data_IF_050758554996
#
_entry.id   IF_050758554996
#
_cell.length_a   1.000
_cell.length_b   1.000
_cell.length_c   1.000
_cell.angle_alpha   90.00
_cell.angle_beta   90.00
_cell.angle_gamma   90.00
#
_symmetry.space_group_name_H-M   'P 1'
#
loop_
_entity.id
_entity.type
_entity.pdbx_description
1 polymer ?
#
# COMPACT_ATOMS: atom_id res chain seq x y z
N UNK A 1 -9.82 4.97 36.60
CA UNK A 1 -10.37 4.84 35.02
C UNK A 1 -11.02 6.73 35.01
N UNK A 2 -9.44 7.21 34.76
CA UNK A 2 -9.31 8.67 34.62
C UNK A 2 -8.26 8.93 34.62
N UNK A 3 -7.00 8.86 33.39
CA UNK A 3 -6.39 9.39 33.69
C UNK A 3 -5.55 9.91 31.98
N UNK A 4 -6.33 8.78 30.70
CA UNK A 4 -5.89 9.19 29.23
C UNK A 4 -6.70 10.00 28.28
N UNK A 5 -7.73 10.61 29.31
CA UNK A 5 -8.23 11.70 27.85
C UNK A 5 -7.76 12.89 27.74
N UNK A 6 -7.13 13.45 28.23
CA UNK A 6 -6.69 14.67 28.21
C UNK A 6 -5.34 15.61 27.86
N UNK A 7 -5.05 14.72 26.43
CA UNK A 7 -4.04 15.27 25.95
C UNK A 7 -3.69 14.91 24.18
N UNK A 8 -5.09 14.77 23.99
CA UNK A 8 -5.33 14.90 22.36
C UNK A 8 -6.20 16.67 21.90
N UNK A 9 -5.60 17.83 22.58
CA UNK A 9 -6.29 18.52 22.11
C UNK A 9 -6.09 19.03 20.41
N UNK A 10 -6.30 18.28 19.41
CA UNK A 10 -6.25 18.36 18.64
C UNK A 10 -6.45 19.58 17.68
N UNK A 11 -5.27 20.38 17.71
CA UNK A 11 -5.61 21.47 16.45
C UNK A 11 -6.31 21.59 15.54
N UNK A 12 -7.46 22.46 15.11
CA UNK A 12 -7.85 22.43 13.94
C UNK A 12 -7.18 22.38 12.76
N UNK A 13 -7.18 21.26 11.73
CA UNK A 13 -6.30 21.70 10.89
C UNK A 13 -7.32 22.56 9.94
N UNK A 14 -6.53 22.77 8.99
CA UNK A 14 -7.16 23.56 7.84
C UNK A 14 -7.45 22.76 7.01
N UNK A 15 -8.48 23.06 6.17
CA UNK A 15 -9.30 21.91 4.88
C UNK A 15 -8.31 21.33 4.32
N UNK A 16 -7.01 21.90 4.06
CA UNK A 16 -5.90 21.92 2.99
C UNK A 16 -4.98 21.05 3.71
N UNK A 17 -4.71 20.77 4.87
CA UNK A 17 -3.94 19.85 5.18
C UNK A 17 -4.21 18.46 5.73
N UNK A 18 -5.32 18.28 4.85
CA UNK A 18 -6.23 16.60 5.01
C UNK A 18 -5.58 16.31 3.43
N UNK A 19 -5.34 17.04 2.67
CA UNK A 19 -5.00 16.41 1.67
C UNK A 19 -3.42 16.65 0.58
N UNK A 20 -3.09 15.70 -0.20
CA UNK A 20 -1.54 15.90 -0.98
C UNK A 20 -1.61 17.62 -1.27
N UNK A 21 -0.69 17.71 -1.73
CA UNK A 21 0.01 19.32 -1.97
C UNK A 21 -0.52 19.05 -3.42
N UNK A 22 -1.33 20.08 -4.46
CA UNK A 22 -1.10 20.20 -5.47
C UNK A 22 0.15 20.57 -6.52
N UNK A 23 -0.02 20.03 -7.66
CA UNK A 23 1.67 20.04 -8.18
C UNK A 23 1.93 21.38 -8.59
N UNK A 24 3.26 21.73 -8.51
CA UNK A 24 4.03 23.03 -8.32
C UNK A 24 4.06 23.67 -9.55
N UNK A 25 4.16 22.91 -10.82
CA UNK A 25 3.90 23.51 -12.22
C UNK A 25 2.59 23.33 -12.91
N UNK A 26 1.37 23.66 -13.41
CA UNK A 26 1.44 23.47 -14.49
C UNK A 26 1.68 24.10 -15.62
N UNK A 27 2.45 23.63 -16.52
CA UNK A 27 2.59 23.44 -17.92
C UNK A 27 1.33 23.13 -17.72
N UNK A 28 -0.07 24.22 -18.84
CA UNK A 28 -1.30 23.11 -19.29
C UNK A 28 -1.18 21.86 -20.12
N UNK A 29 -0.49 21.13 -20.04
CA UNK A 29 -0.88 19.99 -20.55
C UNK A 29 -2.37 19.76 -20.82
N UNK A 30 -3.30 20.06 -22.05
CA UNK A 30 -4.44 20.23 -22.44
C UNK A 30 -5.37 19.67 -21.41
N UNK A 31 -6.17 20.63 -20.79
CA UNK A 31 -7.31 20.26 -20.05
C UNK A 31 -7.77 19.13 -20.31
N UNK A 32 -8.67 18.15 -20.01
CA UNK A 32 -9.41 17.31 -20.32
C UNK A 32 -10.52 17.94 -20.49
N UNK A 33 -11.32 18.55 -21.12
CA UNK A 33 -12.37 19.22 -21.10
C UNK A 33 -13.42 19.10 -22.63
N UNK A 34 -12.20 18.35 -23.62
CA UNK A 34 -13.03 17.83 -24.60
C UNK A 34 -12.84 16.34 -24.30
N UNK A 35 -13.96 15.68 -24.77
CA UNK A 35 -14.30 14.07 -24.47
C UNK A 35 -12.85 13.89 -25.85
N UNK A 36 -11.69 13.33 -24.23
CA UNK A 36 -10.86 12.37 -25.23
C UNK A 36 -11.97 11.06 -25.88
N UNK A 37 -12.04 10.74 -27.25
CA UNK A 37 -12.23 9.93 -27.62
C UNK A 37 -12.17 8.83 -26.93
N UNK A 38 -12.79 7.37 -26.40
CA UNK A 38 -12.13 6.21 -25.77
C UNK A 38 -11.16 5.92 -26.72
N UNK A 39 -9.51 5.63 -25.36
CA UNK A 39 -8.97 5.35 -26.35
C UNK A 39 -8.88 4.09 -26.40
N UNK A 40 -8.90 3.69 -28.04
CA UNK A 40 -9.24 2.33 -28.66
C UNK A 40 -8.35 1.63 -28.25
N UNK A 41 -8.69 0.37 -27.69
CA UNK A 41 -7.46 -0.32 -26.85
C UNK A 41 -6.68 -0.77 -27.85
N UNK A 42 -5.78 -0.37 -27.25
CA UNK A 42 -3.81 -1.15 -28.30
C UNK A 42 -4.17 -1.86 -28.74
N UNK A 43 -4.76 -2.60 -29.92
CA UNK A 43 -4.44 -3.78 -30.30
C UNK A 43 -3.36 -5.12 -30.31
N UNK A 44 -1.98 -3.86 -30.51
CA UNK A 44 -0.36 -4.60 -29.91
C UNK A 44 -0.63 -4.87 -27.95
N UNK A 45 -0.91 -4.68 -27.16
CA UNK A 45 -1.10 -4.30 -26.05
C UNK A 45 -0.84 -5.52 -25.78
N UNK A 46 0.16 -6.29 -24.70
CA UNK A 46 0.96 -7.71 -24.62
C UNK A 46 -0.82 -8.22 -24.03
N UNK A 47 -1.01 -9.72 -24.05
CA UNK A 47 -2.12 -9.95 -23.64
C UNK A 47 -2.35 -10.35 -22.29
N UNK A 48 -2.50 -9.55 -21.24
CA UNK A 48 -2.69 -9.79 -19.72
C UNK A 48 -2.94 -10.87 -19.37
N UNK A 49 -1.95 -11.65 -18.64
CA UNK A 49 -2.78 -13.13 -18.49
C UNK A 49 -3.68 -12.75 -17.31
N UNK A 50 -4.86 -13.60 -17.41
CA UNK A 50 -5.47 -13.79 -16.33
C UNK A 50 -6.10 -14.76 -15.23
N UNK A 51 -5.24 -14.36 -14.14
CA UNK A 51 -4.36 -15.60 -13.17
C UNK A 51 -5.51 -16.36 -13.13
N UNK A 52 -5.36 -17.55 -12.79
CA UNK A 52 -6.73 -18.50 -12.87
C UNK A 52 -7.54 -18.90 -13.74
N UNK A 53 -7.22 -18.52 -15.15
CA UNK A 53 -7.98 -18.55 -16.69
C UNK A 53 -7.98 -20.38 -16.12
N UNK A 54 -9.26 -20.44 -16.41
CA UNK A 54 -9.84 -22.28 -16.87
C UNK A 54 -9.58 -22.67 -15.61
N UNK A 55 -9.41 -22.64 -14.07
CA UNK A 55 -9.55 -23.32 -12.82
C UNK A 55 -11.30 -23.40 -12.78
N UNK A 56 -11.55 -24.30 -12.47
CA UNK A 56 -12.74 -24.17 -11.87
C UNK A 56 -13.72 -23.35 -10.85
N UNK A 57 -15.07 -22.12 -10.34
CA UNK A 57 -15.03 -21.24 -10.07
C UNK A 57 -15.06 -21.93 -8.27
N UNK A 58 -14.59 -21.09 -7.06
CA UNK A 58 -14.67 -21.34 -6.23
C UNK A 58 -15.43 -21.77 -5.32
N UNK A 59 -15.75 -22.91 -4.13
CA UNK A 59 -17.11 -23.00 -3.77
C UNK A 59 -17.58 -21.57 -2.89
N UNK A 60 -19.02 -22.10 -2.92
CA UNK A 60 -19.86 -20.83 -2.31
C UNK A 60 -19.62 -20.27 -1.03
N UNK A 61 -18.74 -21.01 -0.38
CA UNK A 61 -18.25 -20.69 0.83
C UNK A 61 -16.52 -21.23 1.40
N UNK A 62 -16.02 -20.32 1.97
CA UNK A 62 -14.75 -20.99 2.62
C UNK A 62 -14.33 -20.68 4.07
N UNK A 63 -13.35 -21.24 5.37
CA UNK A 63 -13.42 -20.58 5.98
C UNK A 63 -11.75 -21.23 6.60
N UNK A 64 -11.07 -20.49 6.94
CA UNK A 64 -10.12 -20.81 7.66
C UNK A 64 -9.92 -20.99 9.07
N UNK A 65 -9.00 -21.54 10.06
CA UNK A 65 -9.12 -21.41 11.07
C UNK A 65 -8.59 -22.69 11.86
N UNK A 66 -8.23 -22.62 13.38
CA UNK A 66 -8.79 -21.52 14.41
C UNK A 66 -7.66 -20.12 14.01
N UNK A 67 -8.05 -19.12 13.90
CA UNK A 67 -7.12 -17.94 14.62
C UNK A 67 -6.96 -17.49 15.79
N UNK A 68 -5.44 -17.40 16.19
CA UNK A 68 -5.71 -16.45 17.61
C UNK A 68 -5.03 -14.61 17.23
N UNK A 69 -6.38 -14.40 17.77
CA UNK A 69 -6.71 -12.54 17.28
C UNK A 69 -5.43 -11.99 18.46
N UNK A 70 -5.05 -10.79 18.16
CA UNK A 70 -4.40 -9.98 18.48
C UNK A 70 -4.63 -8.70 18.07
N UNK A 71 -5.06 -8.11 19.59
CA UNK A 71 -5.22 -6.50 19.15
C UNK A 71 -3.53 -5.72 19.07
N UNK A 72 -3.49 -4.64 18.27
CA UNK A 72 -2.55 -4.18 17.68
C UNK A 72 -2.47 -2.93 19.08
N UNK A 73 -0.90 -3.00 19.40
CA UNK A 73 -0.57 -1.50 20.33
C UNK A 73 0.08 -1.16 19.48
N UNK A 74 -0.05 0.55 19.61
CA UNK A 74 0.08 1.78 18.95
C UNK A 74 0.78 1.54 17.52
N UNK A 75 0.15 1.98 17.07
CA UNK A 75 1.07 1.97 15.08
C UNK A 75 1.63 0.51 14.28
N UNK A 76 0.94 -0.95 15.27
CA UNK A 76 1.45 -1.98 14.99
C UNK A 76 0.42 -2.96 13.89
N UNK A 77 -0.34 -2.58 13.10
CA UNK A 77 -1.02 -3.38 12.21
C UNK A 77 -0.76 -4.38 11.51
N UNK A 78 0.59 -4.30 10.51
CA UNK A 78 1.19 -4.77 9.89
C UNK A 78 1.73 -6.40 11.09
N UNK A 79 2.37 -5.85 12.08
CA UNK A 79 2.55 -6.87 12.93
C UNK A 79 1.96 -7.62 13.55
N UNK A 80 0.66 -7.23 14.07
CA UNK A 80 -0.63 -7.76 14.59
C UNK A 80 -0.89 -8.77 13.56
N UNK A 81 -0.93 -8.05 12.56
CA UNK A 81 -2.35 -8.45 11.65
C UNK A 81 -1.28 -10.03 11.26
N UNK A 82 0.30 -9.73 10.61
CA UNK A 82 1.21 -11.57 9.72
C UNK A 82 1.12 -12.55 11.17
N UNK A 83 1.41 -11.81 12.66
CA UNK A 83 1.33 -12.84 13.92
C UNK A 83 -0.44 -13.48 13.76
N UNK A 84 -1.11 -13.01 13.24
CA UNK A 84 -2.42 -13.62 13.28
C UNK A 84 -2.42 -14.36 12.07
N UNK A 85 -1.66 -14.20 10.70
CA UNK A 85 -2.14 -14.83 9.62
C UNK A 85 -1.17 -16.31 10.30
N UNK A 86 -0.12 -15.90 10.81
CA UNK A 86 0.99 -17.48 10.92
C UNK A 86 0.25 -18.15 12.05
N UNK A 87 -0.74 -17.61 12.82
CA UNK A 87 -1.35 -18.30 13.35
C UNK A 87 -2.19 -19.94 13.11
N UNK A 88 -2.84 -18.80 11.92
CA UNK A 88 -3.45 -20.52 11.06
C UNK A 88 -2.84 -21.60 10.41
N UNK A 89 -1.44 -21.44 10.76
CA UNK A 89 -0.45 -22.62 9.73
C UNK A 89 0.23 -22.68 10.73
N UNK A 90 -0.13 -22.46 12.13
CA UNK A 90 0.13 -22.99 13.22
C UNK A 90 1.42 -22.95 13.76
N UNK A 91 1.71 -21.46 13.30
CA UNK A 91 2.99 -21.08 13.70
C UNK A 91 2.76 -19.77 14.73
N UNK A 92 2.99 -20.51 16.43
CA UNK A 92 2.65 -19.27 17.13
C UNK A 92 3.85 -18.40 17.36
N UNK A 93 3.30 -16.88 16.77
CA UNK A 93 3.89 -15.93 17.06
C UNK A 93 3.64 -14.95 18.07
N UNK A 94 4.35 -13.79 18.91
CA UNK A 94 3.81 -12.98 19.36
C UNK A 94 4.04 -11.19 18.93
N UNK A 95 2.91 -10.50 18.56
CA UNK A 95 3.29 -9.19 18.23
C UNK A 95 4.77 -8.45 18.70
N UNK A 96 5.15 -9.03 19.61
CA UNK A 96 6.26 -8.30 20.27
C UNK A 96 7.14 -8.99 19.39
N UNK A 97 7.79 -10.07 19.09
CA UNK A 97 8.44 -11.02 18.39
C UNK A 97 8.44 -10.03 16.86
N UNK A 98 7.03 -10.35 16.49
CA UNK A 98 7.13 -9.10 14.64
C UNK A 98 7.60 -7.74 15.06
N UNK A 99 7.35 -7.48 16.22
CA UNK A 99 7.99 -5.57 16.01
C UNK A 99 8.91 -5.89 16.06
N UNK A 100 10.17 -6.51 16.93
CA UNK A 100 11.29 -7.04 16.76
C UNK A 100 11.97 -7.14 15.41
N UNK A 101 11.53 -7.82 14.64
CA UNK A 101 11.89 -8.15 13.10
C UNK A 101 11.64 -6.85 12.53
N UNK A 102 10.52 -6.55 12.53
CA UNK A 102 9.98 -5.19 11.69
C UNK A 102 10.08 -3.90 11.57
N UNK A 103 10.74 -3.87 12.96
CA UNK A 103 10.47 -2.03 13.10
C UNK A 103 12.00 -1.94 13.94
N UNK A 104 12.60 -0.71 13.88
CA UNK A 104 13.72 -0.35 14.61
C UNK A 104 13.45 0.35 15.73
N UNK A 105 12.25 0.87 16.08
CA UNK A 105 11.90 2.09 17.30
C UNK A 105 10.40 1.71 17.43
N UNK A 106 9.89 2.33 18.35
CA UNK A 106 8.28 2.55 18.67
C UNK A 106 7.79 3.88 17.69
N UNK A 107 8.45 4.64 17.10
CA UNK A 107 8.46 5.63 16.53
C UNK A 107 9.05 5.33 15.02
N UNK A 108 8.95 3.98 14.30
CA UNK A 108 9.07 3.73 13.44
C UNK A 108 7.88 3.28 12.66
N UNK A 109 7.12 3.87 11.63
CA UNK A 109 5.72 4.09 11.71
C UNK A 109 5.12 3.11 10.50
N UNK A 110 5.77 2.98 9.92
CA UNK A 110 5.40 2.22 8.47
C UNK A 110 6.01 0.77 8.43
N UNK A 111 5.01 -0.40 8.19
CA UNK A 111 5.37 -1.37 7.76
C UNK A 111 5.28 -1.76 6.37
N UNK A 112 6.00 -2.29 5.47
CA UNK A 112 5.64 -2.58 4.27
C UNK A 112 5.21 -3.18 3.95
N UNK A 113 4.24 -3.93 3.24
CA UNK A 113 4.46 -5.31 2.63
C UNK A 113 5.43 -5.77 2.10
N UNK A 114 6.37 -5.75 1.72
CA UNK A 114 7.78 -6.10 1.41
C UNK A 114 8.35 -6.89 2.95
N UNK A 115 8.51 -6.22 3.52
CA UNK A 115 8.60 -6.75 5.12
C UNK A 115 7.42 -7.85 5.64
N UNK A 116 6.21 -7.83 5.86
CA UNK A 116 5.56 -8.71 6.14
C UNK A 116 5.83 -9.76 5.39
N UNK A 117 6.09 -9.74 4.17
CA UNK A 117 6.59 -11.02 2.88
C UNK A 117 7.71 -11.89 3.84
N UNK A 118 8.75 -10.49 3.97
CA UNK A 118 10.32 -11.32 4.69
C UNK A 118 10.05 -11.87 6.11
N UNK A 119 9.07 -11.06 6.71
CA UNK A 119 8.81 -12.00 8.25
C UNK A 119 8.31 -13.17 7.92
N UNK A 120 7.34 -13.31 7.28
CA UNK A 120 6.76 -14.81 6.84
C UNK A 120 8.22 -15.13 6.41
N UNK A 121 8.73 -15.63 5.65
CA UNK A 121 9.89 -16.23 4.81
C UNK A 121 10.55 -16.37 6.09
N UNK A 122 11.09 -15.37 6.85
CA UNK A 122 11.88 -16.29 8.78
C UNK A 122 11.41 -16.79 9.27
N UNK A 123 9.87 -17.35 9.00
CA UNK A 123 9.28 -18.20 9.79
C UNK A 123 8.98 -20.08 9.36
N UNK A 124 9.50 -19.56 7.97
CA UNK A 124 9.33 -20.88 7.20
C UNK A 124 8.38 -21.35 6.42
N UNK A 125 7.42 -20.06 6.06
CA UNK A 125 6.95 -19.74 5.36
C UNK A 125 7.11 -19.43 3.83
N UNK A 126 6.15 -19.19 2.84
CA UNK A 126 6.22 -18.92 1.43
C UNK A 126 5.38 -17.33 1.90
N UNK A 127 5.30 -16.53 1.26
CA UNK A 127 4.63 -15.13 1.48
C UNK A 127 5.11 -14.00 -0.01
N UNK A 128 3.76 -13.99 -1.15
CA UNK A 128 3.97 -12.80 -1.59
C UNK A 128 3.60 -11.66 -1.70
N UNK A 129 4.36 -10.44 -2.09
CA UNK A 129 3.20 -9.18 -2.60
C UNK A 129 2.82 -9.13 -3.46
N UNK A 130 1.79 -8.99 -3.57
CA UNK A 130 1.16 -8.71 -5.08
C UNK A 130 0.25 -7.73 -5.17
N UNK A 131 0.01 -7.14 -6.21
CA UNK A 131 -1.53 -6.14 -6.75
C UNK A 131 -2.21 -6.48 -7.66
N UNK A 132 -2.87 -5.84 -7.60
CA UNK A 132 -4.28 -5.95 -8.81
C UNK A 132 -5.09 -7.12 -8.50
N UNK A 133 -5.08 -7.92 -7.45
CA UNK A 133 -5.97 -8.54 -6.95
C UNK A 133 -7.89 -8.25 -7.49
N UNK A 134 -8.44 -9.19 -7.49
CA UNK A 134 -9.75 -9.67 -7.39
C UNK A 134 -10.43 -10.45 -6.63
N UNK A 135 -11.50 -10.51 -6.25
CA UNK A 135 -12.04 -10.79 -5.34
C UNK A 135 -11.89 -12.57 -5.50
N UNK A 136 -12.34 -12.81 -7.18
CA UNK A 136 -12.27 -14.48 -7.28
C UNK A 136 -10.74 -15.17 -6.82
N UNK A 137 -9.36 -14.43 -6.74
CA UNK A 137 -7.96 -14.56 -6.33
C UNK A 137 -8.16 -15.00 -5.18
N UNK A 138 -8.94 -14.26 -4.33
CA UNK A 138 -8.79 -14.28 -2.43
C UNK A 138 -9.73 -15.38 -2.46
N UNK A 139 -11.14 -15.31 -3.13
CA UNK A 139 -11.67 -16.75 -2.81
C UNK A 139 -11.25 -17.65 -2.88
N UNK A 140 -10.76 -17.88 -4.36
CA UNK A 140 -9.79 -18.99 -4.46
C UNK A 140 -8.67 -19.74 -3.21
N UNK A 141 -7.71 -18.22 -3.26
CA UNK A 141 -6.86 -18.39 -2.29
C UNK A 141 -7.48 -19.11 -0.57
N UNK A 142 -8.48 -18.34 -0.43
CA UNK A 142 -9.27 -18.82 0.73
C UNK A 142 -9.28 -20.20 1.11
N UNK A 143 -10.17 -21.08 0.14
CA UNK A 143 -10.77 -22.16 -0.77
C UNK A 143 -9.75 -23.04 -0.55
N UNK A 144 -8.69 -22.63 -0.74
CA UNK A 144 -7.34 -23.44 -0.60
C UNK A 144 -6.56 -23.21 0.82
N UNK A 145 -6.83 -23.24 1.78
CA UNK A 145 -6.86 -22.82 3.10
C UNK A 145 -5.29 -22.16 2.80
N UNK A 146 -5.10 -20.79 2.53
CA UNK A 146 -4.08 -20.02 2.26
C UNK A 146 -4.85 -19.11 3.11
N UNK A 147 -4.24 -18.10 4.06
CA UNK A 147 -4.48 -16.54 4.95
C UNK A 147 -4.38 -15.70 3.60
N UNK A 148 -4.62 -15.07 3.87
CA UNK A 148 -4.71 -13.60 2.94
C UNK A 148 -4.24 -12.37 3.79
N UNK A 149 -3.60 -11.69 4.10
CA UNK A 149 -3.53 -10.21 4.32
C UNK A 149 -3.56 -9.53 3.18
N UNK A 150 -4.76 -8.50 3.67
CA UNK A 150 -5.08 -7.66 2.57
C UNK A 150 -4.61 -5.61 3.23
N UNK A 151 -4.41 -5.25 2.55
CA UNK A 151 -4.06 -3.66 2.89
C UNK A 151 -5.16 -2.58 2.35
N UNK A 152 -6.14 -1.69 3.45
CA UNK A 152 -7.39 -0.99 2.76
C UNK A 152 -7.04 0.51 3.63
N UNK A 153 -8.05 1.50 2.73
CA UNK A 153 -7.73 2.63 3.29
C UNK A 153 -9.41 2.34 3.64
N UNK A 154 -9.58 3.55 4.45
CA UNK A 154 -10.50 3.92 5.08
C UNK A 154 -11.16 5.27 5.60
N UNK A 155 -11.82 5.61 6.54
CA UNK A 155 -11.92 6.56 8.00
C UNK A 155 -12.50 5.93 8.69
N UNK A 156 -11.83 6.09 9.85
CA UNK A 156 -12.27 5.65 11.35
C UNK A 156 -13.40 6.55 11.48
N UNK A 157 -14.17 6.42 12.44
CA UNK A 157 -15.30 7.57 13.34
C UNK A 157 -14.18 8.33 14.08
N UNK A 158 -14.31 9.55 13.47
CA UNK A 158 -13.65 10.47 14.17
C UNK A 158 -12.14 11.20 13.64
N UNK A 159 -11.74 10.15 12.73
CA UNK A 159 -10.36 10.25 12.68
C UNK A 159 -10.23 10.65 10.63
N UNK A 160 -9.09 10.79 10.34
CA UNK A 160 -8.46 11.06 9.17
C UNK A 160 -8.57 9.71 8.40
N UNK A 161 -8.70 9.85 7.51
CA UNK A 161 -8.27 8.58 6.08
C UNK A 161 -6.86 7.92 6.58
N UNK A 162 -6.97 6.46 7.00
CA UNK A 162 -5.47 5.73 6.72
C UNK A 162 -5.46 4.58 6.32
N UNK A 163 -4.89 3.90 6.13
CA UNK A 163 -4.25 2.15 5.62
C UNK A 163 -4.33 1.47 6.74
N UNK A 164 -4.48 0.13 6.65
CA UNK A 164 -4.37 -0.94 7.38
C UNK A 164 -4.39 -2.25 7.11
N UNK A 165 -3.86 -2.84 7.58
CA UNK A 165 -3.86 -4.09 7.12
C UNK A 165 -4.97 -5.26 7.97
N UNK A 166 -5.96 -5.98 7.55
CA UNK A 166 -6.39 -7.00 7.81
C UNK A 166 -5.83 -8.10 7.43
N UNK A 167 -6.25 -9.58 7.97
CA UNK A 167 -6.30 -10.79 7.49
C UNK A 167 -7.91 -11.31 7.01
N UNK A 168 -7.80 -11.56 5.93
CA UNK A 168 -9.09 -12.60 5.19
C UNK A 168 -8.42 -14.09 5.77
N UNK A 169 -9.77 -14.68 6.07
CA UNK A 169 -9.56 -15.88 6.43
C UNK A 169 -11.17 -16.88 5.85
N UNK A 170 -11.98 -16.23 5.60
CA UNK A 170 -13.17 -16.81 4.69
C UNK A 170 -14.24 -16.20 4.12
N UNK A 171 -14.70 -16.52 3.27
CA UNK A 171 -16.10 -15.50 2.61
C UNK A 171 -17.15 -17.01 2.54
N UNK A 172 -18.23 -16.42 2.13
CA UNK A 172 -19.91 -16.51 1.92
C UNK A 172 -20.50 -15.73 0.67
N UNK A 173 -20.93 -16.29 -0.31
CA UNK A 173 -21.19 -15.99 -1.56
C UNK A 173 -22.86 -15.89 -1.20
N UNK A 174 -23.56 -16.46 -0.28
CA UNK A 174 -24.98 -16.58 0.51
C UNK A 174 -25.30 -14.60 0.65
N UNK A 175 -24.06 -14.50 1.58
CA UNK A 175 -24.35 -13.28 1.99
C UNK A 175 -23.58 -11.92 1.80
N UNK A 176 -22.81 -12.25 0.47
CA UNK A 176 -21.91 -11.54 -0.34
C UNK A 176 -20.59 -10.46 0.54
N UNK A 177 -19.87 -11.50 1.52
CA UNK A 177 -19.11 -10.54 2.63
C UNK A 177 -17.51 -11.92 2.28
N UNK A 178 -16.74 -11.34 2.94
CA UNK A 178 -15.66 -11.71 3.07
C UNK A 178 -15.56 -12.03 4.77
N UNK A 179 -14.64 -12.57 5.43
CA UNK A 179 -14.52 -12.75 7.09
C UNK A 179 -13.36 -12.12 7.27
N UNK A 180 -13.20 -11.11 8.12
CA UNK A 180 -12.22 -10.89 8.32
C UNK A 180 -11.30 -10.81 9.87
N UNK A 181 -10.15 -10.55 10.36
CA UNK A 181 -9.58 -10.37 11.27
C UNK A 181 -8.98 -8.89 11.48
N UNK A 182 -9.52 -8.07 12.40
CA UNK A 182 -8.59 -6.60 12.31
C UNK A 182 -8.57 -6.35 14.19
N UNK A 183 -7.04 -5.61 13.40
CA UNK A 183 -6.26 -5.57 14.94
C UNK A 183 -6.25 -4.21 15.82
N UNK A 184 -7.61 -3.40 14.78
CA UNK A 184 -7.74 -2.21 15.58
C UNK A 184 -9.29 -2.08 15.74
N UNK A 185 -10.35 -2.65 15.02
CA UNK A 185 -11.60 -2.27 14.79
C UNK A 185 -12.55 -3.50 15.47
N UNK A 186 -13.19 -2.76 16.41
CA UNK A 186 -14.23 -3.72 17.54
C UNK A 186 -15.04 -4.49 16.42
N UNK A 187 -15.14 -5.67 16.19
CA UNK A 187 -14.91 -6.83 17.56
C UNK A 187 -13.67 -7.43 17.52
N UNK A 188 -12.71 -7.09 16.15
CA UNK A 188 -11.50 -7.81 15.75
C UNK A 188 -12.07 -9.05 15.48
N UNK A 189 -12.67 -9.87 15.67
CA UNK A 189 -12.57 -11.49 15.41
C UNK A 189 -14.60 -11.59 14.46
N UNK A 190 -13.98 -12.21 13.12
CA UNK A 190 -15.54 -12.84 12.69
C UNK A 190 -15.70 -11.37 12.52
N UNK A 191 -14.76 -10.55 11.61
CA UNK A 191 -15.67 -8.72 10.99
C UNK A 191 -15.90 -8.83 9.65
N UNK A 192 -17.18 -8.86 9.05
CA UNK A 192 -18.04 -9.08 8.17
C UNK A 192 -17.33 -7.98 7.22
N UNK A 193 -17.11 -8.12 5.89
CA UNK A 193 -16.07 -7.29 5.42
C UNK A 193 -17.50 -7.83 3.56
N UNK A 194 -18.40 -6.70 3.80
CA UNK A 194 -19.09 -7.19 1.77
C UNK A 194 -18.73 -6.49 1.11
N UNK A 195 -18.72 -7.14 -0.23
CA UNK A 195 -17.91 -7.43 -0.89
C UNK A 195 -17.73 -6.17 -1.78
N UNK A 196 -18.30 -5.29 -2.16
CA UNK A 196 -19.19 -3.81 -2.68
C UNK A 196 -17.79 -2.79 -1.35
N UNK A 197 -18.16 -2.81 -0.33
CA UNK A 197 -17.49 -2.10 0.18
C UNK A 197 -15.70 -2.46 0.36
N UNK A 198 -15.86 -3.72 1.11
CA UNK A 198 -14.17 -3.95 0.57
C UNK A 198 -13.51 -3.76 -0.55
N UNK A 199 -14.32 -4.07 -2.00
CA UNK A 199 -13.23 -3.57 -2.87
C UNK A 199 -13.01 -2.18 -2.99
N UNK A 200 -13.61 -1.66 -2.33
CA UNK A 200 -13.71 0.08 -2.36
C UNK A 200 -12.54 0.61 -1.59
N UNK A 201 -12.71 0.02 -0.40
CA UNK A 201 -11.47 0.05 0.91
C UNK A 201 -10.19 -0.16 0.46
N UNK A 202 -9.91 -1.73 -0.47
CA UNK A 202 -9.01 -2.35 -0.76
C UNK A 202 -8.27 -1.90 -1.79
N UNK A 203 -9.17 -0.82 -2.99
CA UNK A 203 -8.97 -0.33 -4.68
C UNK A 203 -7.86 0.61 -3.69
N UNK A 204 -7.93 1.44 -2.30
CA UNK A 204 -6.98 2.37 -1.84
C UNK A 204 -5.74 1.81 -2.10
N UNK A 205 -5.30 0.84 -2.26
CA UNK A 205 -3.93 0.29 -2.20
C UNK A 205 -3.27 -0.78 -3.30
N UNK A 206 -4.01 0.10 -4.56
CA UNK A 206 -4.19 -1.02 -5.85
C UNK A 206 -4.31 -2.13 -5.27
N UNK A 207 -5.37 -2.88 -4.83
CA UNK A 207 -5.78 -3.91 -4.71
C UNK A 207 -4.61 -5.24 -4.16
N UNK A 208 -3.63 -4.52 -3.07
CA UNK A 208 -2.92 -5.06 -2.58
C UNK A 208 -3.04 -6.52 -1.81
N UNK A 209 -2.44 -7.93 -1.80
CA UNK A 209 -2.82 -8.58 -1.27
C UNK A 209 -1.37 -9.53 -0.93
N UNK A 210 -1.71 -10.03 -0.03
CA UNK A 210 -0.25 -11.06 0.14
C UNK A 210 -0.53 -12.59 1.18
N UNK A 211 -0.77 -13.27 0.09
CA UNK A 211 -1.09 -14.48 0.40
C UNK A 211 0.51 -15.28 1.44
N UNK A 212 0.06 -16.05 2.53
CA UNK A 212 0.64 -16.71 3.39
C UNK A 212 0.38 -18.37 3.22
N UNK A 213 1.64 -18.97 3.02
CA UNK A 213 1.49 -20.10 2.54
C UNK A 213 2.56 -21.32 2.93
N UNK A 214 2.45 -22.47 2.85
CA UNK A 214 3.33 -23.56 3.02
C UNK A 214 4.01 -23.49 1.49
N UNK A 215 5.35 -23.54 1.90
CA UNK A 215 6.17 -24.22 0.78
C UNK A 215 5.40 -24.86 -0.39
N UNK A 216 4.55 -26.28 0.27
CA UNK A 216 4.01 -27.48 -0.98
C UNK A 216 3.32 -26.58 -1.24
N UNK A 217 2.57 -25.51 -1.24
CA UNK A 217 1.02 -24.50 -2.06
C UNK A 217 1.74 -23.75 -2.65
N UNK A 218 3.02 -23.19 -2.91
CA UNK A 218 3.59 -22.47 -4.19
C UNK A 218 3.03 -22.58 -5.83
N UNK A 219 2.79 -24.17 -5.93
CA UNK A 219 2.29 -23.90 -7.39
C UNK A 219 0.38 -23.99 -7.71
N UNK A 220 0.14 -24.29 -6.47
CA UNK A 220 -1.37 -23.27 -6.34
C UNK A 220 -1.27 -22.06 -6.24
N UNK A 221 -0.61 -21.36 -5.61
CA UNK A 221 -0.48 -19.89 -5.66
C UNK A 221 -0.45 -19.47 -7.00
N UNK A 222 0.54 -19.95 -7.59
CA UNK A 222 1.01 -19.20 -9.03
C UNK A 222 -0.03 -19.96 -9.63
N UNK A 223 -0.89 -20.77 -9.89
CA UNK A 223 -1.96 -21.65 -10.68
C UNK A 223 -2.92 -20.39 -10.44
N UNK A 224 -3.41 -20.08 -9.27
CA UNK A 224 -4.60 -18.99 -8.68
C UNK A 224 -4.38 -17.60 -8.85
N UNK A 225 -2.88 -16.97 -8.97
CA UNK A 225 -2.72 -15.45 -8.66
C UNK A 225 -1.69 -14.93 -10.01
N UNK A 226 -1.18 -16.20 -10.35
CA UNK A 226 -0.06 -15.85 -11.66
C UNK A 226 1.11 -15.72 -11.00
N UNK A 227 2.25 -15.70 -11.66
CA UNK A 227 3.51 -15.05 -11.01
C UNK A 227 3.97 -14.25 -9.81
N UNK A 228 4.66 -14.15 -9.62
CA UNK A 228 4.89 -13.18 -8.61
C UNK A 228 5.86 -12.03 -9.43
N UNK A 229 6.09 -12.59 -10.03
CA UNK A 229 7.40 -11.49 -10.65
C UNK A 229 6.53 -10.15 -10.93
N UNK A 230 7.11 -8.96 -11.24
CA UNK A 230 6.36 -7.55 -10.82
C UNK A 230 5.58 -7.18 -11.82
N UNK A 231 6.79 -7.09 -13.12
CA UNK A 231 5.89 -6.79 -14.52
C UNK A 231 4.60 -7.40 -15.00
N UNK A 232 4.11 -8.32 -14.80
CA UNK A 232 2.65 -8.98 -15.43
C UNK A 232 1.74 -8.65 -14.61
N UNK A 233 2.23 -8.95 -12.80
CA UNK A 233 0.73 -8.09 -12.14
C UNK A 233 0.85 -6.43 -11.89
N UNK A 234 2.24 -5.82 -12.47
CA UNK A 234 2.02 -4.31 -12.90
C UNK A 234 1.16 -4.14 -13.98
N UNK A 235 1.22 -4.82 -15.65
CA UNK A 235 0.54 -4.53 -16.57
C UNK A 235 -0.93 -4.73 -16.12
N UNK A 236 -1.22 -6.09 -15.40
CA UNK A 236 -2.33 -6.34 -15.20
C UNK A 236 -3.10 -4.92 -14.34
N UNK A 237 -2.44 -4.47 -13.34
CA UNK A 237 -3.21 -3.79 -11.77
C UNK A 237 -3.19 -2.00 -12.82
N UNK A 238 -2.36 -2.11 -14.16
CA UNK A 238 -2.36 -0.85 -15.14
C UNK A 238 -3.62 -1.17 -15.63
N UNK A 239 -3.58 -1.95 -16.91
CA UNK A 239 -4.85 -2.16 -17.08
C UNK A 239 -6.41 -2.55 -16.40
N UNK A 240 -6.53 -2.65 -15.15
CA UNK A 240 -7.58 -2.41 -14.43
C UNK A 240 -7.64 -0.64 -13.80
N UNK A 241 -6.62 0.01 -13.59
CA UNK A 241 -6.84 1.21 -12.80
C UNK A 241 -7.59 1.99 -14.20
N UNK A 242 -6.24 1.90 -15.50
CA UNK A 242 -6.96 2.51 -16.60
C UNK A 242 -8.37 1.97 -17.13
N UNK A 243 -8.65 1.14 -16.94
CA UNK A 243 -10.77 1.24 -17.11
C UNK A 243 -11.26 1.67 -16.09
N UNK A 244 -10.72 2.26 -14.85
CA UNK A 244 -11.59 2.78 -13.82
C UNK A 244 -11.09 4.05 -13.79
N UNK A 245 -10.35 4.41 -14.66
CA UNK A 245 -9.89 6.13 -15.09
C UNK A 245 -11.01 6.31 -15.94
N UNK A 246 -10.88 5.53 -17.09
CA UNK A 246 -12.01 5.84 -17.83
C UNK A 246 -13.55 5.51 -16.97
N UNK A 247 -13.75 4.87 -16.67
CA UNK A 247 -14.93 4.64 -15.90
C UNK A 247 -15.44 5.93 -15.21
N UNK A 248 -14.74 6.36 -13.83
CA UNK A 248 -14.50 7.44 -12.52
C UNK A 248 -13.48 8.36 -13.04
N UNK A 249 -13.50 9.16 -13.95
CA UNK A 249 -12.52 10.07 -13.87
C UNK A 249 -12.24 11.32 -12.86
N UNK A 250 -13.06 10.83 -11.62
CA UNK A 250 -13.33 12.12 -10.78
C UNK A 250 -12.63 11.08 -9.05
N UNK A 251 -12.45 10.30 -9.32
CA UNK A 251 -11.67 9.49 -7.97
C UNK A 251 -9.93 9.58 -8.43
N UNK A 252 -9.65 9.91 -7.41
CA UNK A 252 -8.22 10.03 -7.10
C UNK A 252 -7.17 9.00 -6.88
N UNK A 253 -7.87 8.05 -6.16
CA UNK A 253 -7.77 6.66 -6.06
C UNK A 253 -7.21 6.03 -7.33
N UNK A 254 -8.15 6.33 -8.15
CA UNK A 254 -7.79 5.32 -9.77
C UNK A 254 -6.74 5.73 -10.76
N UNK A 255 -6.76 7.24 -10.52
CA UNK A 255 -4.92 8.06 -11.01
C UNK A 255 -4.11 7.41 -10.09
N UNK A 256 -4.05 7.16 -9.22
CA UNK A 256 -3.21 6.65 -8.08
C UNK A 256 -2.64 5.58 -8.19
N UNK A 257 -3.55 4.77 -8.53
CA UNK A 257 -3.32 3.28 -8.81
C UNK A 257 -2.38 3.35 -9.95
N UNK A 258 -3.56 3.83 -11.45
CA UNK A 258 -2.43 4.20 -12.50
C UNK A 258 -0.89 4.34 -12.59
N UNK A 259 -0.90 5.69 -11.86
CA UNK A 259 0.64 6.00 -11.33
C UNK A 259 1.53 4.86 -10.56
N UNK A 260 1.13 4.28 -9.38
CA UNK A 260 1.79 3.27 -9.13
C UNK A 260 2.04 2.26 -9.87
N UNK A 261 1.08 1.50 -10.77
CA UNK A 261 1.65 0.67 -11.63
C UNK A 261 2.86 1.19 -12.86
N UNK A 262 2.59 2.49 -13.44
CA UNK A 262 3.63 2.92 -14.08
C UNK A 262 4.79 2.91 -13.96
N UNK A 263 4.76 3.63 -12.48
CA UNK A 263 5.75 3.79 -11.52
C UNK A 263 6.96 2.79 -11.92
N UNK A 264 6.15 1.82 -11.59
CA UNK A 264 6.82 0.30 -11.52
C UNK A 264 7.04 -0.51 -12.97
N UNK A 265 6.62 -0.25 -13.89
CA UNK A 265 6.70 -0.42 -15.21
C UNK A 265 8.10 0.58 -15.96
N UNK A 266 8.25 1.39 -14.78
CA UNK A 266 9.44 2.59 -15.50
C UNK A 266 8.71 3.66 -16.75
N UNK A 267 7.53 3.53 -16.58
CA UNK A 267 6.13 4.54 -17.54
C UNK A 267 6.42 5.41 -17.02
N UNK A 268 7.96 6.36 -16.05
CA UNK A 268 7.67 7.26 -14.96
C UNK A 268 6.86 8.87 -15.57
N UNK A 269 6.89 8.75 -16.75
CA UNK A 269 6.64 10.43 -17.06
C UNK A 269 5.01 10.49 -17.40
N UNK A 270 4.43 9.34 -17.81
CA UNK A 270 3.18 8.78 -17.75
C UNK A 270 2.33 8.79 -15.93
N UNK A 271 3.21 8.16 -15.25
CA UNK A 271 3.25 7.77 -13.92
C UNK A 271 3.03 9.64 -13.08
N UNK A 272 3.55 10.03 -13.71
CA UNK A 272 3.58 11.70 -13.25
C UNK A 272 3.07 12.13 -13.52
N UNK A 273 2.48 12.50 -14.36
CA UNK A 273 0.80 12.95 -15.50
C UNK A 273 -0.35 12.43 -14.74
N UNK A 274 -0.12 11.01 -13.77
CA UNK A 274 -1.33 10.36 -13.60
C UNK A 274 -1.47 10.65 -11.99
N UNK A 275 -0.60 10.95 -11.43
CA UNK A 275 0.27 11.55 -10.20
C UNK A 275 -0.52 12.73 -10.02
N UNK A 276 -0.39 13.79 -10.71
CA UNK A 276 -0.62 14.98 -10.97
C UNK A 276 -2.18 15.09 -10.57
N UNK A 277 -3.15 14.28 -12.35
CA UNK A 277 -4.61 14.38 -11.53
C UNK A 277 -5.07 13.69 -10.70
N UNK A 278 -4.23 12.82 -9.57
CA UNK A 278 -4.97 11.99 -8.32
C UNK A 278 -4.12 12.91 -7.39
N UNK A 279 -3.75 14.21 -7.49
CA UNK A 279 -3.18 14.91 -6.17
C UNK A 279 -4.21 16.45 -6.91
N UNK A 280 -4.61 16.71 -7.87
CA UNK A 280 -5.69 17.69 -8.10
C UNK A 280 -7.15 17.11 -7.65
N UNK A 281 -7.45 16.12 -7.48
CA UNK A 281 -8.64 15.66 -7.56
C UNK A 281 -8.61 15.40 -5.22
N UNK A 282 -7.68 15.75 -5.00
CA UNK A 282 -7.20 15.85 -3.48
C UNK A 282 -7.41 14.80 -2.51
N UNK A 283 -6.45 13.78 -2.95
CA UNK A 283 -6.07 12.61 -2.34
C UNK A 283 -5.84 13.19 -1.17
N UNK A 284 -5.99 11.74 0.24
CA UNK A 284 -5.56 11.89 1.36
C UNK A 284 -4.05 12.10 1.89
N UNK A 285 -3.74 13.10 2.64
CA UNK A 285 -2.48 13.36 2.89
C UNK A 285 -1.82 11.70 3.25
N UNK A 286 -2.36 11.13 3.89
CA UNK A 286 -1.40 9.97 4.46
C UNK A 286 -1.59 9.03 3.31
N UNK A 287 -1.96 8.94 2.33
CA UNK A 287 -1.31 8.20 1.14
C UNK A 287 0.42 8.02 0.76
N UNK A 288 0.86 9.36 0.70
CA UNK A 288 2.43 9.29 0.61
C UNK A 288 3.02 9.26 2.16
N UNK A 289 2.09 8.38 3.18
CA UNK A 289 3.04 7.68 4.52
C UNK A 289 3.05 6.35 3.88
N UNK A 290 2.27 5.79 3.44
CA UNK A 290 2.15 3.81 2.82
C UNK A 290 3.07 4.27 1.35
N UNK A 291 2.56 5.10 0.55
CA UNK A 291 2.77 4.73 -0.55
C UNK A 291 3.92 6.08 -1.40
N UNK A 292 4.97 5.27 -1.80
CA UNK A 292 6.08 6.43 -2.62
C UNK A 292 5.91 6.72 -3.94
N UNK A 293 5.43 6.10 -4.63
CA UNK A 293 5.33 5.74 -6.13
C UNK A 293 5.45 7.44 -6.86
N UNK A 294 4.76 8.71 -6.10
CA UNK A 294 4.86 10.17 -6.76
C UNK A 294 6.29 10.40 -6.72
N UNK A 295 6.98 10.16 -5.34
CA UNK A 295 8.55 10.75 -5.41
C UNK A 295 9.24 10.15 -6.35
N UNK A 296 9.08 8.65 -6.85
CA UNK A 296 9.94 8.09 -7.30
C UNK A 296 9.78 8.72 -8.99
N UNK A 297 8.63 8.59 -9.41
CA UNK A 297 8.31 8.87 -10.62
C UNK A 297 8.60 11.04 -10.59
N UNK A 298 8.42 11.39 -9.87
CA UNK A 298 9.20 13.04 -9.91
C UNK A 298 10.81 13.14 -9.96
N UNK A 299 10.83 12.23 -9.07
CA UNK A 299 12.42 12.48 -9.55
C UNK A 299 13.22 11.76 -10.79
N UNK A 300 12.63 10.78 -11.19
CA UNK A 300 12.77 10.25 -12.41
C UNK A 300 12.59 11.74 -13.57
N UNK A 301 11.92 11.96 -13.43
CA UNK A 301 11.58 13.59 -14.07
C UNK A 301 11.44 14.40 -14.07
N UNK A 302 12.76 14.28 -13.03
CA UNK A 302 13.36 15.80 -12.23
C UNK A 302 13.00 16.85 -12.01
N UNK A 303 11.66 16.44 -11.58
CA UNK A 303 10.03 17.76 -10.98
C UNK A 303 10.96 17.26 -9.25
N UNK A 304 12.00 18.03 -9.45
CA UNK A 304 12.52 17.87 -7.84
C UNK A 304 11.39 18.91 -6.92
N UNK A 305 11.10 20.14 -7.42
CA UNK A 305 10.12 20.81 -6.30
C UNK A 305 9.09 20.67 -6.05
N UNK A 306 7.97 19.21 -6.55
CA UNK A 306 7.37 18.34 -6.39
C UNK A 306 7.56 17.67 -5.47
N UNK A 307 8.65 17.38 -5.75
CA UNK A 307 9.43 15.55 -4.32
C UNK A 307 9.89 16.31 -3.05
N UNK A 308 10.04 17.71 -3.00
CA UNK A 308 10.39 18.60 -1.68
C UNK A 308 8.67 18.93 -1.22
N UNK A 309 7.68 19.32 -1.91
CA UNK A 309 6.89 19.80 -1.76
C UNK A 309 6.28 18.84 -1.23
N UNK A 310 5.89 17.85 -1.28
CA UNK A 310 5.36 16.43 -1.08
C UNK A 310 6.16 16.14 0.31
N UNK A 311 7.39 15.73 0.08
CA UNK A 311 8.27 15.87 1.48
C UNK A 311 7.88 16.54 2.40
N UNK A 312 8.26 17.90 2.31
CA UNK A 312 7.70 18.73 3.16
C UNK A 312 6.50 19.05 4.04
N UNK A 313 5.40 18.44 2.65
CA UNK A 313 4.06 18.83 3.88
C UNK A 313 3.99 17.14 4.72
N UNK A 314 4.47 15.80 4.20
CA UNK A 314 4.38 14.84 5.23
C UNK A 314 4.91 15.12 6.60
N UNK A 315 6.59 15.77 6.42
CA UNK A 315 6.98 16.03 7.33
C UNK A 315 6.50 17.52 8.51
N UNK A 316 5.60 18.17 7.81
CA UNK A 316 4.99 18.74 8.87
C UNK A 316 3.66 18.12 9.38
N UNK A 317 3.23 17.16 9.02
CA UNK A 317 2.38 16.58 9.59
C UNK A 317 2.81 15.52 10.82
N UNK A 318 4.03 14.79 11.07
CA UNK A 318 4.79 14.20 11.11
C UNK A 318 6.30 14.22 11.38
N UNK A 319 7.28 14.22 11.66
CA UNK A 319 8.82 15.16 11.41
C UNK A 319 9.58 13.63 11.67
N UNK A 320 8.70 12.72 11.64
CA UNK A 320 9.57 11.15 12.23
C UNK A 320 9.31 9.91 10.60
N UNK A 321 8.79 10.66 9.53
CA UNK A 321 9.30 9.57 8.29
C UNK A 321 10.48 9.11 7.80
N UNK A 322 10.85 8.47 8.00
CA UNK A 322 12.19 7.93 7.52
C UNK A 322 11.94 8.21 5.86
N UNK A 323 11.12 7.65 5.14
CA UNK A 323 10.80 7.96 3.64
C UNK A 323 11.09 9.40 3.50
N UNK A 324 10.13 10.12 4.07
CA UNK A 324 10.10 11.41 3.51
C UNK A 324 11.34 12.32 3.81
N UNK A 325 12.45 11.85 4.98
CA UNK A 325 13.60 12.48 4.55
C UNK A 325 14.29 11.91 3.68
N UNK A 326 14.22 10.59 3.66
CA UNK A 326 15.22 10.16 2.42
C UNK A 326 15.15 10.48 1.03
N UNK A 327 13.52 10.88 0.37
CA UNK A 327 13.22 11.37 -0.82
C UNK A 327 13.66 12.45 -0.96
N UNK A 328 13.29 13.43 0.26
CA UNK A 328 13.83 14.65 0.51
C UNK A 328 15.26 15.11 0.60
N UNK A 329 16.11 14.25 0.99
CA UNK A 329 17.59 14.30 0.83
C UNK A 329 18.10 13.70 -1.16
N UNK A 330 17.28 13.01 -1.34
CA UNK A 330 17.21 12.50 -3.16
C UNK A 330 17.13 14.14 -3.86
N UNK A 331 15.88 14.72 -3.52
CA UNK A 331 15.86 15.98 -3.96
C UNK A 331 16.80 17.08 -3.85
N UNK A 332 17.34 17.19 -3.06
CA UNK A 332 18.61 18.59 -2.48
C UNK A 332 19.70 18.52 -2.88
N UNK A 333 19.76 16.29 -3.12
CA UNK A 333 21.66 15.79 -3.87
C UNK A 333 21.38 16.17 -5.27
N UNK A 334 20.18 16.13 -5.72
CA UNK A 334 20.13 16.56 -7.25
C UNK A 334 20.16 17.55 -7.37
N UNK A 335 19.49 18.39 -6.67
CA UNK A 335 19.69 20.35 -6.63
C UNK A 335 20.99 20.37 -6.38
N UNK A 336 22.15 19.79 -6.41
CA UNK A 336 23.51 20.18 -5.53
C UNK A 336 23.59 20.76 -4.39
N UNK A 337 22.44 20.69 -3.65
CA UNK A 337 22.59 20.59 -2.19
C UNK A 337 22.98 20.01 -0.91
N UNK A 338 23.67 19.29 -1.15
CA UNK A 338 24.66 18.11 -0.33
C UNK A 338 24.73 18.02 0.94
N UNK A 339 24.96 19.31 1.69
CA UNK A 339 25.03 19.54 3.20
C UNK A 339 23.58 19.16 3.71
N UNK A 340 22.32 19.87 2.90
CA UNK A 340 21.34 19.75 3.07
C UNK A 340 20.80 18.43 3.02
N UNK A 341 21.06 17.73 1.65
CA UNK A 341 20.97 16.56 1.31
C UNK A 341 21.22 15.02 2.63
N UNK A 342 23.12 15.67 3.16
CA UNK A 342 23.19 14.79 4.21
C UNK A 342 22.66 14.93 5.29
N UNK A 343 22.29 16.03 5.92
CA UNK A 343 21.42 16.42 6.96
C UNK A 343 19.93 15.40 6.95
N UNK A 344 19.33 16.00 5.49
CA UNK A 344 18.09 14.81 5.44
C UNK A 344 18.39 13.57 5.51
N UNK A 345 19.55 12.85 4.84
CA UNK A 345 19.74 11.37 4.99
C UNK A 345 19.81 10.88 6.33
N UNK A 346 20.80 11.90 7.27
CA UNK A 346 20.78 11.41 8.79
C UNK A 346 19.72 11.64 9.41
N UNK A 347 18.56 12.44 9.10
CA UNK A 347 17.02 12.56 10.16
C UNK A 347 16.81 10.83 9.73
N UNK A 348 16.55 10.68 8.64
CA UNK A 348 15.91 9.33 7.82
C UNK A 348 16.49 8.20 8.90
N UNK A 349 18.24 8.33 8.77
CA UNK A 349 18.61 7.01 9.41
C UNK A 349 18.21 7.45 10.94
N UNK A 350 18.35 8.81 11.73
CA UNK A 350 17.31 8.77 13.29
C UNK A 350 16.36 8.04 13.35
N UNK A 351 15.22 8.42 12.60
CA UNK A 351 13.75 7.68 12.55
C UNK A 351 13.51 5.88 12.17
N UNK A 352 14.57 5.44 11.54
CA UNK A 352 14.91 4.13 10.92
C UNK A 352 16.43 3.74 10.71
N UNK A 353 17.03 3.53 11.93
CA UNK A 353 18.23 3.10 11.74
C UNK A 353 18.62 2.04 11.12
N UNK A 354 17.75 1.45 10.33
CA UNK A 354 17.87 -0.20 9.35
C UNK A 354 17.33 0.46 7.95
N UNK A 355 17.34 1.80 7.21
CA UNK A 355 16.88 2.21 6.49
C UNK A 355 18.06 2.20 5.46
N UNK A 356 17.90 1.22 4.67
CA UNK A 356 19.57 0.83 3.81
C UNK A 356 19.53 1.83 2.51
N UNK A 357 17.80 2.63 1.85
CA UNK A 357 18.35 3.48 1.40
C UNK A 357 18.81 4.74 1.46
N UNK A 358 19.10 5.11 2.64
CA UNK A 358 19.56 6.04 3.51
C UNK A 358 20.81 6.27 3.54
N UNK A 359 21.48 5.29 3.79
CA UNK A 359 23.07 4.90 4.02
C UNK A 359 23.24 4.73 2.52
N UNK A 360 23.02 4.09 1.49
CA UNK A 360 23.58 4.03 0.36
C UNK A 360 23.37 5.53 -0.43
N UNK A 361 22.45 6.38 -0.28
CA UNK A 361 22.36 7.49 -0.90
C UNK A 361 23.27 8.64 -0.31
N UNK A 362 23.70 8.79 1.32
CA UNK A 362 25.06 9.32 2.41
C UNK A 362 26.22 8.97 1.86
N UNK A 363 26.57 7.57 1.59
CA UNK A 363 27.57 7.39 0.78
C UNK A 363 28.30 7.79 -0.35
N UNK A 364 27.36 8.15 -1.10
CA UNK A 364 27.82 8.64 -2.36
C UNK A 364 27.83 10.27 -2.43
N UNK A 365 27.75 11.14 -1.24
CA UNK A 365 28.02 12.31 -1.39
C UNK A 365 29.61 12.59 -1.43
N UNK A 366 29.31 13.88 -1.69
CA UNK A 366 30.93 14.25 -1.85
C UNK A 366 30.96 14.75 -0.53
N UNK A 367 32.71 14.62 -0.54
CA UNK A 367 32.67 15.12 1.07
C UNK A 367 32.87 16.86 1.86
#
# INVERSE_FOLDING_TARGET
MDAISSRIRGSFRSAEASYVPPPSSRTPSKMVNEANPPVEPNRDAPEVEVPGAGLPPPPPSARIGPVTHVWQTWNNCGPATVTMALSTLGRAESQAAAVNFLKTSKDDKNVDPSELVSYARARGLNADWRVGGDLVILKRLLAESIPVIVEVGFNPDGKDWMGHYRLLVGYDDGTARFTAYDSYLAPGVNVPQPYDKFDRDWRAFNRTFIPIFRPAQADVVVAIAGSADTEPQHLRALAIASREVAENPKDAFVWFNQGMSLTSLGRTAEAAESFDQARLLKLPWRMLWYQFGPFDAYLAEGRLNDVLTLANANLSQTSDLEESHFFKGRALQESGRFAEARASYLRALAANSRYVPAYHYLSTLPN
#
